data_IF_628029715036
#
_entry.id   IF_628029715036
#
_cell.length_a   1.000
_cell.length_b   1.000
_cell.length_c   1.000
_cell.angle_alpha   90.00
_cell.angle_beta   90.00
_cell.angle_gamma   90.00
#
_symmetry.space_group_name_H-M   'P 1'
#
loop_
_entity.id
_entity.type
_entity.pdbx_description
1 polymer ?
#
# COMPACT_ATOMS: atom_id res chain seq x y z
N UNK A 1 -13.56 9.97 6.74
CA UNK A 1 -11.86 9.64 6.04
C UNK A 1 -11.64 9.91 7.48
N UNK A 2 -10.69 8.97 8.55
CA UNK A 2 -9.82 8.51 9.51
C UNK A 2 -8.69 8.71 9.32
N UNK A 3 -8.09 9.02 9.87
CA UNK A 3 -6.39 8.82 9.63
C UNK A 3 -6.36 7.37 10.17
N UNK A 4 -5.35 6.72 9.00
CA UNK A 4 -4.65 5.66 8.79
C UNK A 4 -3.47 5.19 9.07
N UNK A 5 -2.57 6.44 8.71
CA UNK A 5 -1.36 6.88 9.00
C UNK A 5 -0.93 8.35 9.61
N UNK A 6 -0.37 7.87 11.00
CA UNK A 6 0.01 9.20 11.99
C UNK A 6 2.02 9.54 11.83
N UNK A 7 2.41 8.45 11.93
CA UNK A 7 3.82 8.58 12.05
C UNK A 7 4.89 8.18 10.32
N UNK A 8 5.97 8.38 10.29
CA UNK A 8 6.85 8.09 9.55
C UNK A 8 6.89 5.73 9.76
N UNK A 9 6.65 5.65 11.00
CA UNK A 9 7.13 4.61 11.30
C UNK A 9 5.57 3.91 10.83
N UNK A 10 4.29 3.91 10.70
CA UNK A 10 3.40 3.35 10.04
C UNK A 10 2.92 2.99 8.35
N UNK A 11 3.69 4.54 7.93
CA UNK A 11 4.27 4.09 6.65
C UNK A 11 5.44 2.66 6.38
N UNK A 12 6.50 3.08 6.59
CA UNK A 12 7.63 2.22 6.95
C UNK A 12 6.88 0.44 7.24
N UNK A 13 6.24 0.27 8.47
CA UNK A 13 5.08 -0.99 8.73
C UNK A 13 4.38 -1.52 7.28
N UNK A 14 3.54 -0.43 6.77
CA UNK A 14 2.81 -0.73 6.06
C UNK A 14 3.49 -1.24 4.86
N UNK A 15 4.79 -0.87 4.18
CA UNK A 15 5.33 -0.81 3.23
C UNK A 15 5.93 -2.21 3.43
N UNK A 16 6.82 -2.85 4.67
CA UNK A 16 7.45 -4.03 4.92
C UNK A 16 6.41 -5.31 4.53
N UNK A 17 5.19 -5.33 5.37
CA UNK A 17 4.14 -5.85 5.16
C UNK A 17 3.40 -6.26 3.74
N UNK A 18 3.31 -5.08 3.02
CA UNK A 18 3.04 -5.05 1.64
C UNK A 18 4.15 -6.02 0.97
N UNK A 19 5.23 -5.31 1.23
CA UNK A 19 6.39 -6.15 0.56
C UNK A 19 6.09 -7.73 0.57
N UNK A 20 5.97 -7.97 2.00
CA UNK A 20 5.67 -9.46 2.32
C UNK A 20 4.26 -10.01 2.02
N UNK A 21 3.68 -9.50 1.58
CA UNK A 21 2.38 -10.23 1.26
C UNK A 21 2.63 -10.15 -0.48
N UNK A 22 2.90 -9.08 -1.20
CA UNK A 22 3.23 -8.93 -2.22
C UNK A 22 3.83 -10.35 -2.90
N UNK A 23 5.01 -10.54 -2.34
CA UNK A 23 5.89 -11.82 -2.31
C UNK A 23 5.26 -13.44 -2.50
N UNK A 24 4.74 -13.11 -0.82
CA UNK A 24 3.66 -14.73 -0.73
C UNK A 24 2.50 -14.49 -1.49
N UNK A 25 2.16 -13.67 -1.67
CA UNK A 25 0.83 -14.40 -3.03
C UNK A 25 1.38 -13.72 -4.49
N UNK A 26 2.41 -13.92 -4.73
CA UNK A 26 2.79 -13.50 -6.08
C UNK A 26 2.48 -12.37 -7.04
N UNK A 27 1.85 -11.70 -6.34
CA UNK A 27 1.37 -10.02 -6.81
C UNK A 27 2.49 -8.90 -7.34
N UNK A 28 3.09 -8.53 -8.21
CA UNK A 28 3.94 -7.72 -8.68
C UNK A 28 3.55 -6.30 -8.67
N UNK A 29 3.91 -5.55 -7.46
CA UNK A 29 3.61 -3.93 -7.05
C UNK A 29 4.88 -3.05 -8.17
N UNK A 30 4.14 -2.57 -8.98
CA UNK A 30 4.67 -1.89 -9.92
C UNK A 30 4.66 -0.19 -9.21
N UNK A 31 4.00 0.17 -8.28
CA UNK A 31 3.21 1.34 -8.17
C UNK A 31 2.88 1.79 -6.97
N UNK A 32 3.37 2.15 -5.63
CA UNK A 32 2.15 2.79 -4.52
C UNK A 32 1.96 4.39 -3.97
N UNK A 33 1.20 4.77 -3.51
CA UNK A 33 1.07 5.97 -3.24
C UNK A 33 0.45 5.66 -1.90
N UNK A 34 1.05 5.77 -0.44
CA UNK A 34 0.32 6.40 0.69
C UNK A 34 -0.06 7.50 1.36
N UNK A 35 -1.47 7.65 1.40
CA UNK A 35 -2.19 9.15 1.88
C UNK A 35 -2.37 9.09 3.72
N UNK A 36 -2.41 9.61 3.90
CA UNK A 36 -3.02 9.66 5.19
C UNK A 36 -4.18 8.86 5.65
N UNK A 37 -5.33 8.74 5.38
CA UNK A 37 -6.33 8.24 5.15
C UNK A 37 -6.38 7.23 3.66
N UNK A 38 -5.65 7.10 2.97
CA UNK A 38 -5.99 5.26 2.35
C UNK A 38 -4.69 5.35 1.22
N UNK A 39 -4.79 3.97 0.87
CA UNK A 39 -4.26 3.91 0.03
C UNK A 39 -4.22 3.58 -1.67
N UNK A 40 -2.84 4.23 -3.13
CA UNK A 40 -2.92 3.46 -3.93
C UNK A 40 -2.01 2.38 -4.50
N UNK A 41 -2.50 1.86 -5.74
CA UNK A 41 -1.48 0.38 -5.49
C UNK A 41 -1.83 0.16 -7.35
N UNK A 42 -0.67 0.22 -7.95
CA UNK A 42 -0.31 -0.93 -9.12
C UNK A 42 0.01 -1.75 -9.47
N UNK A 43 -0.61 -2.83 -9.34
CA UNK A 43 -0.31 -4.21 -9.20
C UNK A 43 -0.70 -4.94 -10.59
N UNK A 44 -0.06 -6.18 -11.03
CA UNK A 44 -0.12 -7.30 -11.44
C UNK A 44 -0.16 -8.53 -10.89
N UNK A 45 -1.33 -9.37 -10.48
CA UNK A 45 -1.44 -10.65 -9.69
C UNK A 45 -1.09 -11.65 -10.88
N UNK A 46 -0.51 -12.79 -10.11
CA UNK A 46 -0.20 -13.99 -11.29
C UNK A 46 -1.71 -15.02 -10.93
N UNK A 47 -2.69 -14.79 -9.72
CA UNK A 47 -3.62 -15.26 -9.68
C UNK A 47 -4.72 -14.07 -9.75
N UNK A 48 -6.03 -14.82 -10.05
CA UNK A 48 -7.71 -14.08 -9.77
C UNK A 48 -7.51 -13.57 -8.89
N UNK A 49 -7.19 -13.91 -7.48
CA UNK A 49 -7.43 -13.93 -6.38
C UNK A 49 -5.84 -13.23 -5.36
N UNK A 50 -4.98 -13.24 -5.80
CA UNK A 50 -3.48 -12.76 -5.55
C UNK A 50 -3.94 -11.61 -4.50
N UNK A 51 -4.71 -10.35 -5.09
CA UNK A 51 -4.67 -8.93 -4.94
C UNK A 51 -5.32 -9.39 -3.38
N UNK A 52 -6.33 -10.13 -3.65
CA UNK A 52 -7.68 -10.22 -2.40
C UNK A 52 -6.98 -10.63 -1.36
N UNK A 53 -6.23 -11.72 -1.22
CA UNK A 53 -5.64 -12.56 -0.72
C UNK A 53 -4.34 -11.54 0.07
N UNK A 54 -3.26 -10.73 -0.48
CA UNK A 54 -2.85 -9.54 -0.06
C UNK A 54 -3.28 -8.94 0.98
N UNK A 55 -4.08 -7.91 0.25
CA UNK A 55 -4.89 -7.10 0.77
C UNK A 55 -5.75 -7.35 2.23
N UNK A 56 -6.33 -8.40 2.40
CA UNK A 56 -6.30 -9.42 3.75
C UNK A 56 -5.62 -9.20 4.49
N UNK A 57 -4.54 -10.49 4.32
CA UNK A 57 -3.86 -10.29 5.11
C UNK A 57 -2.78 -8.98 6.10
N UNK A 58 -2.64 -8.29 4.72
CA UNK A 58 -1.97 -6.79 4.77
C UNK A 58 -3.03 -5.86 5.89
N UNK A 59 -3.88 -5.99 5.62
CA UNK A 59 -5.25 -5.39 6.31
C UNK A 59 -5.45 -5.69 8.42
N UNK A 60 -5.17 -7.05 8.04
CA UNK A 60 -5.17 -7.86 9.45
C UNK A 60 -3.80 -7.03 10.31
N UNK A 61 -2.83 -7.34 9.39
CA UNK A 61 -2.05 -7.24 10.36
C UNK A 61 -1.84 -5.65 10.85
N UNK A 62 -1.64 -4.52 9.94
CA UNK A 62 -1.66 -3.29 10.17
C UNK A 62 -2.74 -2.78 10.65
N UNK A 63 -3.82 -2.73 10.94
CA UNK A 63 -5.08 -3.03 11.97
C UNK A 63 -4.58 -3.26 13.01
N UNK A 64 -4.31 -4.76 13.39
CA UNK A 64 -3.67 -5.15 14.68
C UNK A 64 -2.45 -3.98 15.25
N UNK A 65 -1.44 -3.66 14.16
CA UNK A 65 -0.33 -3.09 14.83
C UNK A 65 -0.83 -1.47 15.31
N UNK A 66 -2.09 -0.92 13.88
CA UNK A 66 -2.32 0.49 14.75
C UNK A 66 -3.17 0.42 15.82
N UNK A 67 -3.85 -0.54 15.98
CA UNK A 67 -4.65 -0.19 17.62
C UNK A 67 -3.78 -0.39 18.65
N UNK A 68 -3.07 -1.29 18.40
CA UNK A 68 -2.28 -1.15 19.86
C UNK A 68 -0.89 -0.49 19.75
N UNK A 69 -0.67 0.22 18.68
CA UNK A 69 0.30 1.64 18.90
C UNK A 69 -0.47 2.96 19.37
N UNK A 70 -2.03 2.81 18.96
CA UNK A 70 -2.63 3.83 18.63
C UNK A 70 -3.52 3.75 20.24
N UNK A 71 -3.51 2.65 21.16
CA UNK A 71 -4.45 2.19 21.94
C UNK A 71 -6.10 2.48 21.37
N UNK A 72 -6.06 1.82 19.82
CA UNK A 72 -7.30 2.28 19.32
C UNK A 72 -7.80 0.57 19.00
N UNK A 73 -9.26 0.68 19.25
CA UNK A 73 -10.17 -0.47 18.88
C UNK A 73 -10.74 -0.32 18.01
N UNK A 74 -11.53 -1.74 17.23
CA UNK A 74 -12.24 -1.65 15.89
C UNK A 74 -11.65 -2.03 14.74
N UNK A 75 -12.40 -1.38 13.17
CA UNK A 75 -12.37 -0.93 12.52
C UNK A 75 -10.92 0.26 11.94
N UNK A 76 -10.01 -0.03 11.13
CA UNK A 76 -9.45 1.49 10.92
C UNK A 76 -10.14 1.41 9.02
N UNK A 77 -10.14 0.35 8.06
CA UNK A 77 -10.69 0.78 7.13
C UNK A 77 -11.79 0.65 6.52
N UNK A 78 -12.41 1.99 5.82
CA UNK A 78 -14.00 2.16 6.14
C UNK A 78 -14.17 1.18 4.55
N UNK A 79 -14.57 -0.20 4.91
CA UNK A 79 -14.73 -1.22 3.81
C UNK A 79 -14.05 -1.96 3.32
N UNK A 80 -14.49 -2.46 1.96
CA UNK A 80 -13.63 -3.32 1.26
C UNK A 80 -12.96 -2.30 0.08
N UNK A 81 -11.75 -3.14 -0.32
CA UNK A 81 -11.25 -2.49 -1.27
C UNK A 81 -11.52 -2.22 -2.31
N UNK A 82 -11.23 -1.53 -3.37
CA UNK A 82 -11.46 -1.84 -4.17
C UNK A 82 -10.80 -1.59 -5.64
N UNK A 83 -10.99 -2.11 -6.84
CA UNK A 83 -10.14 -2.62 -7.87
C UNK A 83 -10.79 -1.91 -9.08
N UNK A 84 -9.99 -1.51 -9.92
CA UNK A 84 -10.33 -1.49 -11.36
C UNK A 84 -9.47 -1.90 -12.34
N UNK A 85 -9.60 -2.29 -13.66
CA UNK A 85 -8.70 -3.05 -14.59
C UNK A 85 -8.35 -1.48 -15.24
N UNK A 86 -7.55 -1.90 -14.98
CA UNK A 86 -6.48 -0.27 -15.67
C UNK A 86 -6.40 -0.66 -17.24
N UNK A 87 -6.41 -0.55 -18.22
CA UNK A 87 -6.06 -0.06 -19.81
C UNK A 87 -4.80 0.67 -19.49
N UNK A 88 -3.74 0.01 -19.94
CA UNK A 88 -2.66 -0.14 -19.93
C UNK A 88 -1.78 1.38 -20.82
N UNK A 89 -2.09 1.99 -21.01
CA UNK A 89 -1.41 3.40 -21.92
C UNK A 89 -2.06 4.70 -20.87
N UNK A 90 -3.29 4.71 -20.80
CA UNK A 90 -3.14 6.12 -19.84
C UNK A 90 -3.12 6.50 -18.21
N UNK A 91 -2.63 4.85 -17.67
CA UNK A 91 -2.34 4.97 -16.52
C UNK A 91 -0.93 4.93 -16.19
N UNK A 92 0.09 4.07 -17.02
CA UNK A 92 1.00 4.22 -17.08
C UNK A 92 1.95 5.64 -16.91
N UNK A 93 1.40 6.42 -17.51
CA UNK A 93 1.78 7.63 -18.06
C UNK A 93 1.45 8.48 -16.27
N UNK A 94 0.77 8.19 -15.66
CA UNK A 94 0.10 8.64 -14.33
C UNK A 94 0.75 8.25 -13.27
N UNK A 95 1.21 7.00 -13.50
CA UNK A 95 2.21 6.49 -12.70
C UNK A 95 3.24 6.93 -12.47
N UNK A 96 3.63 6.71 -13.77
CA UNK A 96 5.10 7.12 -14.35
C UNK A 96 6.06 8.53 -13.41
N UNK A 97 4.83 9.49 -13.93
CA UNK A 97 5.45 10.36 -13.37
C UNK A 97 4.85 10.65 -12.08
N UNK A 98 4.57 10.10 -11.06
CA UNK A 98 3.98 10.46 -9.72
C UNK A 98 5.50 9.73 -9.04
N UNK A 99 6.13 8.63 -9.19
CA UNK A 99 7.34 7.37 -8.68
C UNK A 99 8.29 8.18 -9.26
N UNK A 100 8.58 8.67 -10.34
CA UNK A 100 9.60 10.01 -10.34
C UNK A 100 9.68 11.24 -9.58
N UNK A 101 8.64 11.35 -8.64
CA UNK A 101 8.61 12.16 -7.46
C UNK A 101 8.92 12.09 -6.39
N UNK A 102 8.91 10.49 -5.90
CA UNK A 102 8.93 10.11 -4.83
C UNK A 102 10.34 10.32 -4.15
N UNK A 103 11.18 9.64 -4.84
CA UNK A 103 12.89 9.68 -4.88
C UNK A 103 13.36 11.23 -4.16
N UNK A 104 12.77 12.27 -4.31
CA UNK A 104 13.34 13.59 -4.06
C UNK A 104 12.85 13.43 -2.29
N UNK A 105 11.63 12.92 -2.02
CA UNK A 105 10.83 13.42 -0.60
C UNK A 105 10.95 12.87 0.51
N UNK A 106 11.55 11.24 -0.19
CA UNK A 106 11.82 9.81 1.27
C UNK A 106 13.36 9.99 1.95
N UNK A 107 14.24 10.78 1.23
CA UNK A 107 15.61 10.86 1.78
C UNK A 107 16.28 9.19 2.08
N UNK A 108 15.59 8.54 0.98
CA UNK A 108 15.73 6.74 1.60
C UNK A 108 16.19 6.43 0.49
N UNK A 109 17.65 7.29 -0.09
CA UNK A 109 18.56 6.30 -0.68
C UNK A 109 19.97 7.95 -0.47
N UNK A 110 20.79 7.23 -0.01
CA UNK A 110 22.25 7.78 -0.18
C UNK A 110 22.74 7.08 -1.13
N UNK A 111 23.44 8.02 -2.37
CA UNK A 111 24.04 7.35 -3.53
C UNK A 111 25.24 6.84 -2.70
N UNK A 112 25.72 6.00 -3.13
CA UNK A 112 26.74 5.54 -2.95
C UNK A 112 27.22 4.76 -4.18
#
# INVERSE_FOLDING_TARGET
RQICFASDEDFSAYAYWLDEYARKYRVAIHAWVFMTNHIHLLATPESGDGVSRLMQDLGRNYVRYFNFTYKRTGALWEGRFKSGVVDEENYFLICQRYIELNPVRADMACYT
#
